data_IF_165809622922
#
_entry.id   IF_165809622922
#
_cell.length_a   1.000
_cell.length_b   1.000
_cell.length_c   1.000
_cell.angle_alpha   90.00
_cell.angle_beta   90.00
_cell.angle_gamma   90.00
#
_symmetry.space_group_name_H-M   'P 1'
#
loop_
_entity.id
_entity.type
_entity.pdbx_description
1 polymer ?
#
# COMPACT_ATOMS: atom_id res chain seq x y z
N UNK A 1 5.85 -23.24 -44.35
CA UNK A 1 7.54 -22.96 -43.80
C UNK A 1 7.22 -22.57 -42.65
N UNK A 2 7.79 -23.54 -41.79
CA UNK A 2 7.44 -23.07 -39.96
C UNK A 2 8.63 -22.31 -39.72
N UNK A 3 7.92 -21.15 -39.15
CA UNK A 3 8.67 -19.89 -38.35
C UNK A 3 9.78 -20.74 -37.07
N UNK A 4 10.96 -20.81 -37.30
CA UNK A 4 11.26 -21.37 -35.73
C UNK A 4 11.23 -20.47 -34.68
N UNK A 5 11.12 -21.11 -33.81
CA UNK A 5 10.89 -19.80 -32.56
C UNK A 5 12.27 -19.02 -32.35
N UNK A 6 12.87 -17.60 -33.17
CA UNK A 6 13.74 -17.07 -33.00
C UNK A 6 13.89 -16.90 -30.82
N UNK A 7 14.86 -17.46 -30.60
CA UNK A 7 15.61 -17.17 -29.74
C UNK A 7 15.57 -15.54 -29.29
N UNK A 8 14.49 -15.03 -28.52
CA UNK A 8 14.49 -13.27 -28.13
C UNK A 8 15.90 -13.12 -27.38
N UNK A 9 16.89 -12.48 -28.00
CA UNK A 9 17.42 -11.74 -27.71
C UNK A 9 17.63 -10.71 -26.71
N UNK A 10 18.14 -10.75 -25.01
CA UNK A 10 17.89 -9.27 -24.14
C UNK A 10 17.76 -7.50 -25.38
N UNK A 11 18.70 -7.78 -26.31
CA UNK A 11 18.47 -6.33 -26.68
C UNK A 11 17.60 -6.52 -27.91
N UNK A 12 16.98 -7.13 -28.41
CA UNK A 12 15.62 -7.30 -29.22
C UNK A 12 14.56 -7.00 -27.87
N UNK A 13 14.24 -8.00 -27.60
CA UNK A 13 13.16 -7.54 -26.03
C UNK A 13 13.48 -6.36 -25.58
N UNK A 14 14.53 -5.55 -25.28
CA UNK A 14 14.65 -3.90 -24.94
C UNK A 14 14.38 -3.38 -25.56
N UNK A 15 14.51 -3.64 -26.66
CA UNK A 15 13.91 -2.81 -28.36
C UNK A 15 12.45 -2.48 -28.12
N UNK A 16 12.44 -3.80 -28.27
CA UNK A 16 10.50 -4.08 -28.25
C UNK A 16 9.83 -3.54 -27.12
N UNK A 17 10.25 -3.27 -25.81
CA UNK A 17 9.60 -2.31 -24.93
C UNK A 17 9.63 -1.45 -24.75
N UNK A 18 10.68 -0.81 -25.45
CA UNK A 18 10.96 0.98 -25.82
C UNK A 18 10.04 1.17 -26.64
N UNK A 19 10.11 0.59 -27.83
CA UNK A 19 9.40 0.89 -28.62
C UNK A 19 7.31 1.45 -28.08
N UNK A 20 7.30 0.14 -27.21
CA UNK A 20 5.91 0.22 -26.78
C UNK A 20 5.94 1.38 -25.40
N UNK A 21 7.07 2.41 -25.50
CA UNK A 21 6.61 2.89 -24.35
C UNK A 21 6.93 2.62 -22.83
N UNK A 22 7.58 1.52 -22.47
CA UNK A 22 8.33 1.11 -21.37
C UNK A 22 9.58 1.92 -20.95
N UNK A 23 9.54 2.68 -20.09
CA UNK A 23 10.26 3.74 -19.48
C UNK A 23 11.54 2.46 -18.79
N UNK A 24 11.49 2.01 -18.54
CA UNK A 24 12.51 1.12 -18.04
C UNK A 24 12.94 -0.26 -18.48
N UNK A 25 12.67 -0.45 -19.56
CA UNK A 25 12.85 -1.49 -20.50
C UNK A 25 13.84 -2.32 -20.14
N UNK A 26 15.05 -2.20 -20.07
CA UNK A 26 15.96 -2.25 -19.63
C UNK A 26 15.90 -3.67 -18.14
N UNK A 27 14.86 -3.02 -17.07
CA UNK A 27 14.72 -3.58 -15.92
C UNK A 27 13.83 -4.29 -16.18
N UNK A 28 12.69 -4.25 -16.89
CA UNK A 28 11.66 -5.12 -17.21
C UNK A 28 12.16 -6.37 -17.98
N UNK A 29 13.28 -6.14 -19.00
CA UNK A 29 13.27 -6.92 -19.88
C UNK A 29 14.14 -8.39 -19.16
N UNK A 30 15.32 -7.83 -18.31
CA UNK A 30 15.64 -8.65 -17.03
C UNK A 30 14.72 -9.65 -16.06
N UNK A 31 13.73 -8.70 -15.79
CA UNK A 31 12.37 -9.44 -15.13
C UNK A 31 11.94 -10.50 -15.64
N UNK A 32 11.60 -10.23 -16.74
CA UNK A 32 10.66 -11.35 -17.78
C UNK A 32 11.65 -12.06 -18.12
N UNK A 33 12.76 -12.22 -18.36
CA UNK A 33 14.23 -13.06 -18.88
C UNK A 33 14.44 -14.11 -17.68
N UNK A 34 14.48 -13.53 -16.32
CA UNK A 34 14.73 -14.14 -14.99
C UNK A 34 13.32 -15.12 -14.85
N UNK A 35 11.82 -14.45 -14.93
CA UNK A 35 11.01 -15.56 -14.76
C UNK A 35 10.45 -16.43 -15.86
N UNK A 36 10.80 -16.07 -16.84
CA UNK A 36 10.54 -16.98 -18.01
C UNK A 36 10.75 -18.25 -17.84
N UNK A 37 10.20 -18.97 -17.96
CA UNK A 37 10.23 -20.47 -17.88
C UNK A 37 10.86 -21.49 -18.83
N UNK A 38 10.45 -20.62 -20.23
CA UNK A 38 10.90 -21.10 -21.50
C UNK A 38 10.83 -20.05 -22.57
N UNK A 39 11.26 -20.46 -23.49
CA UNK A 39 11.79 -19.16 -24.82
C UNK A 39 10.60 -18.51 -25.24
N UNK A 40 9.12 -19.84 -25.69
CA UNK A 40 7.96 -19.58 -25.44
C UNK A 40 7.29 -18.82 -24.67
N UNK A 41 7.22 -19.17 -23.37
CA UNK A 41 6.81 -18.58 -22.12
C UNK A 41 7.44 -16.84 -22.37
N UNK A 42 8.63 -16.94 -22.43
CA UNK A 42 9.66 -15.71 -22.74
C UNK A 42 8.64 -14.52 -23.90
N UNK A 43 8.83 -14.71 -25.04
CA UNK A 43 7.60 -14.27 -25.92
C UNK A 43 6.13 -14.12 -25.89
N UNK A 44 5.61 -14.92 -25.33
CA UNK A 44 4.41 -14.77 -24.75
C UNK A 44 4.49 -13.51 -23.68
N UNK A 45 5.20 -13.87 -22.59
CA UNK A 45 5.22 -12.07 -21.82
C UNK A 45 5.58 -11.28 -22.26
N UNK A 46 6.52 -11.05 -22.94
CA UNK A 46 7.05 -9.48 -24.15
C UNK A 46 5.70 -9.23 -24.97
N UNK A 47 4.47 -10.17 -25.31
CA UNK A 47 3.75 -9.79 -26.03
C UNK A 47 2.54 -9.01 -25.03
N UNK A 48 2.46 -9.49 -24.38
CA UNK A 48 1.82 -9.32 -23.01
C UNK A 48 1.83 -7.60 -22.58
N UNK A 49 2.91 -7.53 -22.22
CA UNK A 49 3.62 -6.20 -21.71
C UNK A 49 4.13 -5.27 -22.87
N UNK A 50 4.02 -5.51 -23.86
CA UNK A 50 4.08 -4.91 -25.23
C UNK A 50 2.08 -4.38 -25.75
N UNK A 51 1.77 -5.45 -25.69
CA UNK A 51 0.11 -4.82 -25.62
C UNK A 51 -0.49 -4.09 -24.23
N UNK A 52 0.71 -3.61 -22.98
CA UNK A 52 -0.43 -2.97 -22.51
C UNK A 52 -0.18 -3.27 -21.05
N UNK A 53 0.00 -4.30 -20.73
CA UNK A 53 -0.12 -5.23 -19.39
C UNK A 53 0.62 -4.93 -18.59
N UNK A 54 0.19 -4.35 -17.04
CA UNK A 54 0.89 -4.14 -16.35
C UNK A 54 2.24 -5.75 -16.01
N UNK A 55 3.13 -4.86 -15.71
CA UNK A 55 4.67 -5.95 -15.63
C UNK A 55 4.15 -6.91 -14.34
N UNK A 56 4.04 -6.24 -13.78
CA UNK A 56 3.42 -7.48 -12.45
C UNK A 56 2.48 -8.70 -12.68
N UNK A 57 1.62 -7.81 -13.65
CA UNK A 57 0.43 -9.52 -14.08
C UNK A 57 1.21 -9.65 -14.92
N UNK A 58 1.86 -9.29 -15.70
CA UNK A 58 2.63 -10.11 -16.70
C UNK A 58 3.96 -11.33 -16.36
N UNK A 59 4.56 -10.85 -15.17
CA UNK A 59 5.40 -11.44 -13.90
C UNK A 59 4.34 -12.71 -13.37
N UNK A 60 3.58 -12.39 -12.57
CA UNK A 60 2.44 -13.08 -12.16
C UNK A 60 2.73 -12.73 -10.23
N UNK A 61 3.56 -11.86 -10.40
CA UNK A 61 3.86 -11.38 -8.77
C UNK A 61 3.99 -9.82 -9.10
N UNK A 62 3.85 -9.23 -7.98
CA UNK A 62 4.51 -7.98 -7.41
C UNK A 62 5.27 -7.76 -6.16
N UNK A 63 6.56 -7.05 -5.95
CA UNK A 63 7.49 -6.91 -4.63
C UNK A 63 6.77 -5.96 -4.46
N UNK A 64 6.44 -6.13 -2.40
CA UNK A 64 5.49 -5.57 -1.74
C UNK A 64 6.84 -5.63 -0.52
N UNK A 65 7.00 -4.92 0.51
CA UNK A 65 8.16 -5.26 1.49
C UNK A 65 9.19 -5.69 1.24
N UNK A 66 9.80 -5.81 0.77
CA UNK A 66 10.88 -7.40 0.92
C UNK A 66 9.83 -8.35 0.77
N UNK A 67 9.27 -8.78 -0.29
CA UNK A 67 8.46 -10.02 -0.24
C UNK A 67 8.28 -9.72 -1.84
N UNK A 68 7.93 -11.18 -2.16
CA UNK A 68 7.31 -11.21 -3.73
C UNK A 68 6.03 -11.97 -3.39
N UNK A 69 4.69 -11.18 -3.74
CA UNK A 69 3.22 -11.41 -3.74
C UNK A 69 3.00 -11.86 -5.01
N UNK A 70 2.49 -13.11 -4.81
CA UNK A 70 1.95 -13.46 -5.82
C UNK A 70 0.20 -12.85 -6.64
N UNK A 71 0.00 -12.68 -7.84
CA UNK A 71 -0.67 -11.99 -8.24
C UNK A 71 -1.99 -13.58 -9.13
N UNK A 72 -2.94 -13.37 -9.01
CA UNK A 72 -3.95 -13.77 -9.91
C UNK A 72 -4.41 -12.50 -11.07
N UNK A 73 -4.48 -13.12 -12.16
CA UNK A 73 -4.96 -12.12 -12.63
C UNK A 73 -6.39 -11.55 -12.80
N UNK A 74 -6.40 -10.09 -12.62
CA UNK A 74 -7.76 -9.08 -12.32
C UNK A 74 -7.52 -8.89 -10.80
N UNK A 75 -6.22 -9.27 -10.19
CA UNK A 75 -5.97 -8.76 -8.59
C UNK A 75 -5.50 -7.61 -9.18
N UNK A 76 -5.95 -6.54 -7.81
CA UNK A 76 -5.17 -5.28 -7.98
C UNK A 76 -3.40 -5.22 -7.49
N UNK A 77 -2.66 -4.39 -8.09
CA UNK A 77 -0.98 -4.57 -8.26
C UNK A 77 -0.72 -3.75 -6.61
N UNK A 78 -0.47 -4.50 -5.99
CA UNK A 78 0.11 -3.52 -4.78
C UNK A 78 1.22 -2.94 -4.84
N UNK A 79 0.73 -1.41 -4.81
CA UNK A 79 1.61 -0.67 -4.59
C UNK A 79 3.10 -0.49 -3.94
N UNK A 80 3.93 0.17 -4.32
CA UNK A 80 5.55 0.91 -3.26
C UNK A 80 4.43 1.95 -2.34
N UNK A 81 4.06 2.58 -2.42
CA UNK A 81 3.74 3.93 -1.60
C UNK A 81 2.78 3.23 -0.29
N UNK A 82 2.03 2.14 -0.28
CA UNK A 82 1.13 1.12 0.58
C UNK A 82 2.55 0.49 2.11
N UNK A 83 3.63 0.84 1.08
CA UNK A 83 4.67 0.58 2.60
C UNK A 83 4.99 1.75 3.69
N UNK A 84 3.92 2.57 3.45
CA UNK A 84 4.10 3.75 4.85
C UNK A 84 3.04 2.93 5.68
N UNK A 85 2.01 2.54 5.27
CA UNK A 85 0.94 1.72 5.90
C UNK A 85 1.24 0.48 6.49
N UNK A 86 2.32 -0.27 6.15
CA UNK A 86 2.94 -1.38 6.26
C UNK A 86 4.03 -1.13 7.47
N UNK A 87 4.84 -0.45 7.33
CA UNK A 87 5.58 0.22 8.66
C UNK A 87 4.82 0.71 9.61
N UNK A 88 4.22 1.42 9.42
CA UNK A 88 3.46 2.61 10.68
C UNK A 88 2.71 0.94 11.57
N UNK A 89 1.92 -0.10 10.91
CA UNK A 89 1.16 -0.89 10.94
C UNK A 89 2.05 -2.02 12.03
N UNK A 90 3.05 -2.34 11.56
CA UNK A 90 4.50 -3.24 12.13
C UNK A 90 5.01 -2.06 13.88
N UNK A 91 5.12 -1.20 13.39
CA UNK A 91 5.59 -0.13 14.68
C UNK A 91 4.76 -0.50 15.98
N UNK A 92 3.36 0.20 15.35
CA UNK A 92 2.31 0.09 16.39
C UNK A 92 2.04 -1.20 16.84
N UNK A 93 2.08 -2.74 16.13
CA UNK A 93 1.58 -3.62 16.45
C UNK A 93 2.84 -3.80 17.44
N UNK A 94 4.04 -3.85 17.10
CA UNK A 94 5.36 -4.22 17.95
C UNK A 94 5.24 -3.32 19.59
N UNK A 95 4.73 -2.63 19.56
CA UNK A 95 4.78 -1.51 20.68
C UNK A 95 3.75 -2.17 21.33
N UNK A 96 2.22 -2.63 21.09
CA UNK A 96 1.44 -3.02 21.63
C UNK A 96 2.08 -4.52 22.18
N UNK A 97 2.89 -5.24 21.74
CA UNK A 97 3.61 -6.70 21.56
C UNK A 97 4.31 -6.34 22.79
N UNK A 98 5.34 -5.23 22.99
CA UNK A 98 5.71 -4.82 24.53
C UNK A 98 5.42 -4.51 25.16
N UNK A 99 4.14 -3.89 25.51
CA UNK A 99 3.79 -3.40 26.47
C UNK A 99 2.99 -4.12 27.20
N UNK A 100 2.24 -5.54 26.42
CA UNK A 100 1.34 -6.62 26.92
C UNK A 100 2.39 -7.67 27.43
N UNK A 101 3.87 -7.84 27.03
CA UNK A 101 4.84 -8.52 27.62
C UNK A 101 5.46 -7.62 28.96
N UNK A 102 5.29 -7.02 28.98
CA UNK A 102 5.69 -6.07 30.43
C UNK A 102 7.03 -5.73 29.98
N UNK A 103 7.65 -5.48 28.94
CA UNK A 103 9.14 -5.31 28.56
C UNK A 103 9.38 -3.42 28.29
N UNK A 104 9.94 -3.11 29.07
CA UNK A 104 10.06 -1.69 29.55
C UNK A 104 10.76 -1.27 27.83
N UNK A 105 9.96 -0.28 26.98
CA UNK A 105 10.94 0.06 25.73
C UNK A 105 12.12 0.75 26.15
N UNK A 106 13.21 0.45 25.51
CA UNK A 106 14.74 0.68 25.55
C UNK A 106 14.93 2.08 25.37
N UNK A 107 14.78 3.15 26.43
CA UNK A 107 15.58 4.10 25.91
C UNK A 107 14.27 5.55 26.81
N UNK A 108 14.81 5.88 27.84
CA UNK A 108 14.95 7.20 28.52
C UNK A 108 15.28 6.63 29.71
N UNK A 109 16.63 7.27 30.13
CA UNK A 109 17.16 7.31 31.57
C UNK A 109 16.85 8.27 32.54
N UNK A 110 16.63 8.24 33.64
CA UNK A 110 16.70 9.00 35.48
C UNK A 110 16.82 7.17 35.84
N UNK A 111 17.68 7.73 37.11
CA UNK A 111 17.70 6.61 38.44
C UNK A 111 17.12 6.77 39.63
N UNK A 112 16.49 6.31 39.46
CA UNK A 112 15.19 5.48 40.64
C UNK A 112 15.77 4.95 41.89
N UNK A 113 16.64 5.40 42.66
CA UNK A 113 17.07 4.69 44.15
C UNK A 113 15.80 4.30 44.93
N UNK A 114 15.42 3.24 44.84
CA UNK A 114 14.52 2.38 46.20
C UNK A 114 14.52 0.80 46.04
N UNK A 115 15.03 0.03 47.27
CA UNK A 115 15.27 -1.47 47.40
C UNK A 115 13.68 -1.52 47.59
N UNK A 116 13.42 -2.58 47.28
CA UNK A 116 12.11 -4.13 47.26
C UNK A 116 11.91 -4.65 46.30
N UNK A 117 12.40 -5.79 46.81
CA UNK A 117 12.51 -7.02 46.08
C UNK A 117 11.06 -7.18 46.06
N UNK A 118 10.04 -7.39 44.77
CA UNK A 118 9.16 -8.20 44.40
C UNK A 118 9.39 -9.82 44.34
N UNK A 119 7.96 -10.09 45.03
CA UNK A 119 8.13 -12.01 45.15
C UNK A 119 8.28 -12.55 43.83
N UNK A 120 8.53 -13.69 43.41
CA UNK A 120 8.55 -14.24 42.34
C UNK A 120 7.27 -15.00 42.39
N UNK A 121 6.04 -14.63 41.25
CA UNK A 121 4.75 -15.34 40.97
C UNK A 121 5.27 -16.32 39.78
N UNK A 122 5.46 -17.41 40.58
CA UNK A 122 5.67 -18.47 39.40
C UNK A 122 4.33 -18.80 39.10
N UNK A 123 4.05 -18.21 38.15
CA UNK A 123 3.13 -18.87 36.65
C UNK A 123 3.81 -19.40 35.75
N UNK A 124 3.29 -20.19 34.94
CA UNK A 124 3.61 -21.31 34.21
C UNK A 124 3.95 -20.40 32.67
N UNK A 125 4.10 -21.08 31.57
CA UNK A 125 4.58 -19.58 30.30
C UNK A 125 3.36 -19.61 29.78
N UNK A 126 3.30 -18.03 30.07
CA UNK A 126 2.27 -17.46 29.55
C UNK A 126 1.88 -18.13 27.76
N UNK A 127 0.44 -18.39 27.76
CA UNK A 127 0.31 -18.40 26.61
C UNK A 127 0.55 -17.26 25.18
N UNK A 128 1.03 -17.29 24.87
CA UNK A 128 1.71 -15.99 24.29
C UNK A 128 1.16 -15.26 23.78
N UNK A 129 0.66 -13.91 24.08
CA UNK A 129 0.58 -12.68 24.18
C UNK A 129 0.02 -12.34 22.38
N UNK A 130 -0.96 -12.43 21.79
CA UNK A 130 -0.96 -12.32 20.42
C UNK A 130 -1.97 -10.78 20.03
N UNK A 131 -1.11 -10.29 19.16
CA UNK A 131 -1.75 -8.71 18.23
C UNK A 131 -2.97 -9.53 17.18
N UNK A 132 -4.18 -9.10 17.65
CA UNK A 132 -5.04 -9.40 16.53
C UNK A 132 -5.10 -8.29 15.37
N UNK A 133 -4.63 -8.75 14.44
CA UNK A 133 -4.39 -7.78 12.84
C UNK A 133 -5.53 -8.27 12.03
N UNK A 134 -6.32 -7.17 11.41
CA UNK A 134 -7.52 -6.77 10.94
C UNK A 134 -6.97 -6.49 9.22
N UNK A 135 -6.87 -6.92 8.29
CA UNK A 135 -6.23 -6.13 6.91
C UNK A 135 -8.16 -6.37 6.08
N UNK A 136 -7.73 -5.04 5.97
CA UNK A 136 -9.86 -5.30 4.97
C UNK A 136 -9.21 -4.04 3.58
N UNK A 137 -10.25 -4.73 2.84
CA UNK A 137 -10.12 -4.32 1.24
C UNK A 137 -8.74 -5.27 1.05
N UNK A 138 -8.16 -6.33 1.05
CA UNK A 138 -7.08 -6.64 1.05
C UNK A 138 -5.93 -7.26 -0.28
N UNK A 139 -7.26 -7.29 -1.06
CA UNK A 139 -6.37 -7.48 -2.44
C UNK A 139 -5.62 -8.73 -2.45
N UNK A 140 -4.39 -9.14 -2.98
CA UNK A 140 -3.55 -9.85 -2.74
C UNK A 140 -2.98 -10.27 -1.61
N UNK A 141 -3.44 -9.71 -0.65
CA UNK A 141 -3.03 -10.04 0.72
C UNK A 141 -1.78 -9.10 0.97
N UNK A 142 -0.97 -8.07 0.02
CA UNK A 142 0.40 -7.82 0.66
C UNK A 142 0.88 -7.15 1.85
N UNK A 143 -0.45 -6.47 2.37
CA UNK A 143 0.15 -5.61 3.41
C UNK A 143 -0.31 -6.71 4.82
N UNK A 144 -1.07 -7.26 5.15
CA UNK A 144 -1.09 -8.71 6.02
C UNK A 144 0.32 -9.81 5.74
N UNK A 145 0.59 -9.96 4.81
CA UNK A 145 1.78 -10.88 4.51
C UNK A 145 2.72 -10.02 4.92
N UNK A 146 3.28 -8.92 4.53
CA UNK A 146 4.32 -7.93 5.25
C UNK A 146 4.08 -7.92 7.00
N UNK A 147 3.41 -7.42 7.32
CA UNK A 147 2.96 -7.50 8.45
C UNK A 147 3.38 -8.50 9.55
N UNK A 148 2.39 -9.16 9.28
CA UNK A 148 2.85 -11.06 9.54
C UNK A 148 4.32 -11.26 9.53
N UNK A 149 5.10 -11.39 8.59
CA UNK A 149 6.31 -11.72 8.21
C UNK A 149 7.38 -10.92 8.82
N UNK A 150 6.78 -9.65 9.21
CA UNK A 150 7.77 -8.59 9.63
C UNK A 150 7.58 -8.98 11.39
N UNK A 151 6.69 -9.31 12.13
CA UNK A 151 6.34 -9.30 13.69
C UNK A 151 6.62 -10.89 13.71
N UNK A 152 7.33 -11.90 13.05
CA UNK A 152 7.65 -12.93 13.50
C UNK A 152 8.91 -13.05 13.11
N UNK A 153 9.52 -12.29 12.41
CA UNK A 153 10.99 -12.11 12.08
C UNK A 153 11.68 -11.51 13.49
N UNK A 154 12.44 -12.26 14.10
CA UNK A 154 13.15 -11.82 15.22
C UNK A 154 13.84 -9.70 14.70
N UNK A 155 13.98 -9.12 15.66
CA UNK A 155 14.22 -7.74 15.73
C UNK A 155 16.10 -7.84 15.25
N UNK A 156 16.81 -8.77 15.45
CA UNK A 156 18.20 -9.18 15.63
C UNK A 156 18.34 -9.54 13.88
N UNK A 157 17.08 -9.50 13.13
CA UNK A 157 17.94 -9.87 11.35
C UNK A 157 17.21 -8.91 10.31
N UNK A 158 16.65 -8.14 10.93
CA UNK A 158 15.93 -6.92 10.34
C UNK A 158 16.79 -5.60 10.03
N UNK A 159 17.70 -5.35 11.44
CA UNK A 159 18.91 -4.29 11.00
C UNK A 159 20.02 -4.40 10.01
N UNK A 160 19.79 -5.79 10.00
CA UNK A 160 20.68 -6.10 8.72
C UNK A 160 20.10 -5.95 6.87
N UNK A 161 18.55 -5.85 7.19
CA UNK A 161 18.14 -5.34 5.78
C UNK A 161 17.23 -4.33 5.56
N UNK A 162 17.24 -3.29 6.67
CA UNK A 162 17.00 -1.94 6.56
C UNK A 162 17.52 -0.83 6.94
N UNK A 163 18.54 -0.63 6.41
CA UNK A 163 19.91 -0.04 7.20
C UNK A 163 20.14 1.56 5.93
N UNK A 164 19.02 2.53 6.01
CA UNK A 164 18.98 3.82 5.49
C UNK A 164 18.28 4.22 6.26
N UNK A 165 19.21 5.67 6.36
CA UNK A 165 18.01 6.65 7.61
C UNK A 165 16.69 7.35 7.15
N UNK A 166 15.96 7.30 7.45
CA UNK A 166 14.63 8.20 7.42
C UNK A 166 15.11 9.20 9.02
N UNK A 167 15.51 10.17 8.55
CA UNK A 167 15.45 11.32 10.14
C UNK A 167 14.20 11.87 9.62
N UNK A 168 13.54 12.28 10.79
CA UNK A 168 11.99 12.37 10.66
C UNK A 168 12.28 13.67 11.51
N UNK A 169 12.01 14.66 10.17
CA UNK A 169 12.32 15.73 11.06
C UNK A 169 10.99 16.40 11.34
N UNK A 170 10.37 16.76 12.77
CA UNK A 170 9.94 17.47 13.26
C UNK A 170 10.29 19.05 13.74
N UNK A 171 10.01 20.27 12.81
CA UNK A 171 9.32 21.18 13.15
C UNK A 171 9.00 22.55 12.41
N UNK A 172 8.19 23.19 12.41
CA UNK A 172 7.84 23.91 11.33
C UNK A 172 8.51 25.09 11.16
N UNK A 173 8.27 25.42 9.59
CA UNK A 173 8.81 26.55 8.67
C UNK A 173 9.21 26.48 7.45
N UNK A 174 8.31 26.50 6.64
CA UNK A 174 8.77 26.65 4.99
C UNK A 174 8.98 27.66 4.24
N UNK A 175 10.38 27.87 3.98
CA UNK A 175 10.22 28.91 2.75
C UNK A 175 9.29 28.37 1.10
N UNK A 176 8.83 29.42 0.89
CA UNK A 176 8.12 28.91 -0.21
C UNK A 176 9.09 28.94 -2.18
N UNK A 177 8.43 27.17 -2.11
CA UNK A 177 8.76 27.06 -3.44
C UNK A 177 8.14 26.35 -3.64
N UNK A 178 7.87 26.01 -5.57
CA UNK A 178 6.42 25.51 -5.73
C UNK A 178 5.74 24.14 -5.42
N UNK A 179 4.86 23.93 -5.17
CA UNK A 179 4.37 22.56 -4.82
C UNK A 179 4.13 21.69 -6.25
N UNK A 180 5.20 20.43 -6.38
CA UNK A 180 4.33 19.80 -7.55
C UNK A 180 3.38 18.55 -6.49
N UNK A 181 1.95 18.94 -7.33
CA UNK A 181 0.78 17.88 -6.96
C UNK A 181 0.83 16.86 -7.30
N UNK A 182 0.10 16.14 -6.55
CA UNK A 182 -0.35 14.55 -6.15
C UNK A 182 -0.46 14.39 -7.61
N UNK A 183 0.08 13.48 -8.65
CA UNK A 183 -0.61 13.21 -10.00
C UNK A 183 -1.93 12.84 -10.57
N UNK A 184 -2.44 12.53 -9.59
CA UNK A 184 -3.97 11.95 -9.64
C UNK A 184 -4.76 12.26 -9.35
N UNK A 185 -5.15 13.73 -8.97
CA UNK A 185 -5.57 14.67 -9.26
C UNK A 185 -5.40 16.27 -9.89
N UNK A 186 -4.46 16.18 -10.84
CA UNK A 186 -4.65 17.74 -11.29
C UNK A 186 -5.72 17.82 -11.88
N UNK A 187 -6.34 18.85 -11.74
CA UNK A 187 -7.20 19.86 -12.29
C UNK A 187 -8.81 19.83 -11.51
N UNK A 188 -9.18 20.96 -10.78
CA UNK A 188 -10.19 21.58 -10.58
C UNK A 188 -10.23 22.42 -9.61
N UNK A 189 -10.50 23.41 -9.35
CA UNK A 189 -10.71 23.92 -8.22
C UNK A 189 -12.36 24.29 -8.30
N UNK A 190 -13.09 23.52 -7.43
CA UNK A 190 -14.88 23.77 -7.15
C UNK A 190 -14.95 25.37 -7.06
N UNK A 191 -15.85 25.83 -7.92
CA UNK A 191 -16.78 27.07 -8.35
C UNK A 191 -16.95 28.32 -7.43
N UNK A 192 -16.78 29.25 -8.11
CA UNK A 192 -17.47 30.42 -7.02
C UNK A 192 -18.15 31.10 -8.87
N UNK A 193 -19.75 31.00 -8.54
CA UNK A 193 -20.67 31.49 -10.03
C UNK A 193 -21.37 32.40 -9.40
N UNK A 194 -20.31 33.83 -10.36
CA UNK A 194 -21.43 35.16 -10.47
C UNK A 194 -21.12 35.23 -11.99
N UNK A 195 -22.98 35.25 -12.24
CA UNK A 195 -23.56 36.10 -13.63
C UNK A 195 -23.53 37.67 -13.49
N UNK A 196 -22.71 38.14 -14.54
CA UNK A 196 -23.25 39.49 -15.24
C UNK A 196 -22.52 39.59 -16.76
N UNK A 197 -24.19 39.65 -17.54
CA UNK A 197 -23.68 40.29 -18.81
C UNK A 197 -22.56 41.69 -19.40
N UNK A 198 -21.94 41.41 -20.06
CA UNK A 198 -21.85 42.92 -21.24
C UNK A 198 -20.80 42.45 -22.40
N UNK A 199 -21.29 42.36 -23.61
CA UNK A 199 -20.77 43.60 -24.88
C UNK A 199 -19.03 43.56 -25.63
N UNK A 200 -18.98 42.51 -26.26
CA UNK A 200 -18.50 42.83 -27.78
C UNK A 200 -17.18 43.59 -28.13
N UNK A 201 -16.32 43.45 -28.39
CA UNK A 201 -15.48 43.96 -29.56
C UNK A 201 -14.26 43.17 -30.10
N UNK A 202 -14.39 42.62 -31.62
CA UNK A 202 -13.23 41.91 -32.51
C UNK A 202 -12.05 43.13 -32.81
N UNK A 203 -11.11 42.76 -33.61
CA UNK A 203 -9.74 42.18 -33.90
C UNK A 203 -8.81 43.06 -33.93
N UNK A 204 -7.40 42.50 -33.54
CA UNK A 204 -6.57 42.45 -34.28
C UNK A 204 -5.09 42.60 -33.39
N UNK A 205 -4.14 42.40 -33.98
CA UNK A 205 -2.84 41.13 -33.45
C UNK A 205 -1.66 41.20 -32.79
N UNK A 206 -0.91 40.45 -33.24
CA UNK A 206 0.70 39.81 -32.47
C UNK A 206 1.28 39.03 -31.54
N UNK A 207 1.31 37.70 -31.63
CA UNK A 207 2.41 37.09 -31.38
C UNK A 207 3.72 37.06 -30.09
N UNK A 208 3.34 36.41 -29.32
CA UNK A 208 4.41 35.92 -28.55
C UNK A 208 4.32 34.86 -28.34
N UNK A 209 5.37 33.31 -28.52
CA UNK A 209 4.98 32.51 -28.34
C UNK A 209 4.73 32.12 -26.50
N UNK A 210 3.51 31.30 -26.16
CA UNK A 210 3.07 31.15 -24.61
C UNK A 210 3.68 29.46 -24.76
N UNK A 211 4.23 29.59 -23.64
CA UNK A 211 4.90 28.32 -22.91
C UNK A 211 4.04 27.13 -23.35
N UNK A 212 4.62 25.85 -24.20
CA UNK A 212 4.09 24.64 -24.09
C UNK A 212 3.28 23.83 -22.79
N UNK A 213 1.99 24.01 -22.54
CA UNK A 213 1.44 23.44 -22.13
C UNK A 213 1.63 21.67 -21.79
N UNK A 214 2.00 21.36 -23.00
CA UNK A 214 2.41 19.64 -22.64
C UNK A 214 3.18 19.18 -22.46
N UNK A 215 3.71 19.06 -20.78
CA UNK A 215 4.37 17.98 -19.98
C UNK A 215 3.61 17.12 -18.94
N UNK A 216 2.56 17.28 -19.26
CA UNK A 216 1.92 15.76 -18.46
C UNK A 216 2.62 14.80 -18.02
N UNK A 217 3.14 14.70 -16.82
CA UNK A 217 3.63 13.32 -16.44
C UNK A 217 3.31 12.14 -16.70
N UNK A 218 4.58 11.33 -17.78
CA UNK A 218 3.44 9.91 -18.02
C UNK A 218 3.95 9.39 -16.85
N UNK A 219 3.96 9.27 -15.78
CA UNK A 219 4.38 8.22 -14.79
C UNK A 219 3.06 7.00 -14.28
N UNK A 220 3.37 5.88 -14.54
CA UNK A 220 2.86 5.17 -13.65
C UNK A 220 3.41 5.05 -12.54
N UNK A 221 2.67 4.85 -11.74
CA UNK A 221 3.20 4.89 -10.29
C UNK A 221 3.88 3.73 -9.80
N UNK A 222 3.99 2.56 -11.16
CA UNK A 222 5.23 1.61 -10.96
C UNK A 222 6.52 1.38 -11.41
N UNK A 223 6.67 3.12 -11.75
CA UNK A 223 7.48 3.39 -12.27
C UNK A 223 9.11 3.22 -11.28
N UNK A 224 9.56 2.09 -11.44
CA UNK A 224 10.64 1.78 -11.09
C UNK A 224 12.02 2.81 -11.06
N UNK A 225 12.12 3.52 -9.41
CA UNK A 225 13.21 4.05 -9.78
C UNK A 225 14.57 3.12 -9.57
N UNK A 226 15.27 3.68 -10.29
CA UNK A 226 16.58 2.91 -10.60
C UNK A 226 17.00 1.98 -9.34
N UNK A 227 17.03 0.88 -8.82
CA UNK A 227 16.87 0.09 -7.84
C UNK A 227 18.17 -0.10 -7.01
N UNK A 228 18.28 0.76 -6.03
CA UNK A 228 19.29 0.49 -5.28
C UNK A 228 19.09 -1.11 -4.43
N UNK A 229 19.92 -1.80 -5.31
CA UNK A 229 19.27 -3.43 -5.04
C UNK A 229 19.67 -4.46 -3.94
N UNK A 230 18.69 -3.93 -3.03
CA UNK A 230 18.59 -4.77 -1.40
C UNK A 230 17.76 -6.09 -1.99
N UNK A 231 18.94 -6.68 -2.54
CA UNK A 231 18.60 -8.05 -3.00
C UNK A 231 17.42 -8.99 -3.74
N UNK A 232 17.20 -10.33 -3.84
CA UNK A 232 15.82 -10.53 -4.74
C UNK A 232 14.58 -10.64 -3.79
N UNK A 233 13.87 -10.19 -3.78
CA UNK A 233 12.54 -10.31 -3.56
C UNK A 233 11.92 -11.38 -2.91
N UNK A 234 12.08 -11.93 -1.92
CA UNK A 234 11.52 -13.53 -1.25
C UNK A 234 10.27 -13.72 -1.36
N UNK A 235 10.05 -15.00 -1.59
CA UNK A 235 8.57 -15.38 -1.71
C UNK A 235 8.12 -15.32 -0.06
N UNK A 236 6.33 -15.52 0.06
CA UNK A 236 6.12 -15.34 1.47
C UNK A 236 6.16 -16.84 1.48
N UNK A 237 7.36 -17.11 2.77
CA UNK A 237 7.55 -18.18 3.41
C UNK A 237 6.58 -18.90 4.65
N UNK A 238 6.95 -20.16 4.73
CA UNK A 238 6.21 -20.56 6.01
C UNK A 238 7.42 -20.39 6.78
N UNK A 239 7.45 -19.42 8.09
CA UNK A 239 8.06 -19.27 9.47
C UNK A 239 7.62 -19.33 10.49
N UNK A 240 6.03 -19.53 10.48
CA UNK A 240 5.20 -19.45 11.75
C UNK A 240 5.10 -20.74 11.85
N UNK A 241 5.74 -21.37 13.61
CA UNK A 241 5.31 -22.24 14.24
C UNK A 241 4.20 -22.56 14.81
N UNK A 242 2.98 -23.15 15.64
CA UNK A 242 1.82 -22.79 16.52
C UNK A 242 2.54 -21.48 17.61
N UNK A 243 3.54 -21.11 17.52
CA UNK A 243 3.79 -19.54 18.71
C UNK A 243 3.81 -18.39 18.07
N UNK A 244 3.08 -18.17 16.34
CA UNK A 244 2.91 -16.59 16.36
C UNK A 244 2.59 -15.43 17.02
N UNK A 245 2.61 -14.56 17.12
CA UNK A 245 3.16 -13.15 17.61
C UNK A 245 1.27 -12.91 17.24
N UNK A 246 1.23 -13.39 16.19
CA UNK A 246 -0.10 -12.32 15.39
C UNK A 246 -1.10 -13.28 14.83
N UNK A 247 -2.24 -13.19 15.25
CA UNK A 247 -3.59 -13.95 14.87
C UNK A 247 -3.96 -12.63 13.58
N UNK A 248 -3.45 -12.67 11.93
CA UNK A 248 -4.34 -11.92 10.98
C UNK A 248 -5.30 -12.84 10.39
N UNK A 249 -6.60 -11.65 10.15
CA UNK A 249 -7.46 -11.49 9.54
C UNK A 249 -7.59 -10.58 8.31
N UNK A 250 -8.16 -11.05 7.04
CA UNK A 250 -8.26 -11.15 5.90
C UNK A 250 -9.39 -10.59 5.46
N UNK A 251 -10.37 -9.45 5.05
CA UNK A 251 -11.04 -9.30 4.09
C UNK A 251 -10.59 -8.46 3.01
N UNK A 252 -11.71 -9.83 1.59
CA UNK A 252 -12.11 -8.63 0.69
C UNK A 252 -13.35 -9.16 -0.08
N UNK A 253 -13.95 -8.46 -1.17
CA UNK A 253 -15.29 -8.23 -1.54
C UNK A 253 -15.20 -9.18 -2.36
N UNK A 254 -14.07 -8.75 -3.58
CA UNK A 254 -13.76 -9.92 -4.51
C UNK A 254 -13.14 -11.22 -4.80
N UNK A 255 -14.04 -11.84 -5.02
CA UNK A 255 -13.76 -13.31 -5.36
C UNK A 255 -12.31 -14.28 -5.62
N UNK A 256 -11.67 -13.09 -6.63
CA UNK A 256 -10.67 -13.74 -7.36
C UNK A 256 -9.65 -12.87 -6.27
N UNK A 257 -9.48 -11.72 -5.53
CA UNK A 257 -8.66 -10.99 -4.49
C UNK A 257 -8.72 -11.94 -3.46
N UNK A 258 -9.63 -12.25 -2.74
CA UNK A 258 -9.76 -13.77 -1.46
C UNK A 258 -9.02 -14.83 -1.97
N UNK A 259 -8.99 -15.30 -3.58
CA UNK A 259 -8.29 -16.69 -3.77
C UNK A 259 -6.64 -16.41 -3.51
N UNK A 260 -7.01 -15.46 -4.82
CA UNK A 260 -4.75 -14.49 -4.45
C UNK A 260 -4.58 -14.68 -3.20
N UNK A 261 -5.06 -13.42 -1.89
CA UNK A 261 -4.96 -13.20 -0.65
C UNK A 261 -4.68 -14.47 0.36
N UNK A 262 -5.42 -15.73 -0.27
CA UNK A 262 -5.76 -17.17 0.40
C UNK A 262 -4.50 -17.66 0.46
N UNK A 263 -3.58 -17.52 -1.36
CA UNK A 263 -2.37 -18.42 -1.66
C UNK A 263 -1.21 -17.74 -1.02
N UNK A 264 -1.21 -15.83 -0.59
CA UNK A 264 -0.10 -15.35 -0.13
C UNK A 264 -0.43 -15.51 1.58
N UNK A 265 -1.65 -15.65 2.51
CA UNK A 265 -1.82 -15.33 3.90
C UNK A 265 -1.76 -17.09 4.64
N UNK A 266 -1.38 -17.79 3.51
CA UNK A 266 -1.62 -19.21 4.24
C UNK A 266 -0.29 -19.44 4.63
N UNK A 267 1.01 -19.47 4.52
CA UNK A 267 2.44 -19.40 5.14
C UNK A 267 2.55 -19.01 5.83
N UNK A 268 1.84 -17.80 6.38
CA UNK A 268 1.59 -16.90 7.42
C UNK A 268 0.35 -17.04 8.71
N UNK A 269 -0.13 -18.39 7.98
CA UNK A 269 -1.20 -18.68 9.04
C UNK A 269 -2.54 -17.47 9.12
N UNK A 270 -2.48 -16.65 8.60
CA UNK A 270 -3.55 -15.61 7.76
C UNK A 270 -5.09 -16.39 7.61
N UNK A 271 -6.43 -15.46 7.84
CA UNK A 271 -7.67 -16.27 7.89
C UNK A 271 -7.99 -15.06 6.60
N UNK A 272 -8.57 -15.92 5.22
CA UNK A 272 -9.25 -14.58 4.10
C UNK A 272 -10.52 -15.11 4.02
N UNK A 273 -11.40 -14.16 4.12
CA UNK A 273 -12.94 -13.96 4.29
C UNK A 273 -13.25 -13.33 2.90
N UNK A 274 -14.14 -13.85 2.61
CA UNK A 274 -15.20 -12.87 1.38
C UNK A 274 -16.46 -12.42 2.16
N UNK A 275 -16.34 -11.19 1.27
CA UNK A 275 -17.69 -10.32 2.06
C UNK A 275 -17.39 -8.99 2.24
N UNK A 276 -18.19 -7.95 2.56
CA UNK A 276 -18.52 -6.63 3.12
C UNK A 276 -17.74 -6.04 4.09
N UNK A 277 -15.96 -5.53 4.01
CA UNK A 277 -15.65 -5.13 5.33
C UNK A 277 -15.83 -5.93 6.30
N UNK A 278 -16.64 -5.30 7.31
CA UNK A 278 -16.73 -5.95 8.80
C UNK A 278 -17.41 -7.36 8.90
N UNK A 279 -18.40 -7.41 7.83
CA UNK A 279 -19.54 -8.83 7.73
C UNK A 279 -19.19 -10.16 8.00
N UNK A 280 -18.10 -10.52 7.25
CA UNK A 280 -17.59 -11.76 7.54
C UNK A 280 -16.52 -12.23 8.80
N UNK A 281 -16.21 -11.49 9.41
CA UNK A 281 -15.84 -11.55 10.22
C UNK A 281 -16.13 -11.96 12.00
N UNK A 282 -15.24 -12.86 12.58
CA UNK A 282 -15.88 -13.12 13.70
C UNK A 282 -15.97 -12.79 14.61
N UNK A 283 -17.47 -12.56 15.03
CA UNK A 283 -17.83 -11.87 16.09
C UNK A 283 -17.06 -11.53 17.54
N UNK A 284 -16.17 -13.05 17.70
CA UNK A 284 -15.32 -12.40 18.42
C UNK A 284 -14.51 -12.25 18.70
N UNK A 285 -13.75 -11.30 17.39
CA UNK A 285 -12.69 -10.60 17.13
C UNK A 285 -13.24 -8.98 17.84
N UNK A 286 -14.89 -8.70 18.17
CA UNK A 286 -15.27 -7.65 18.74
C UNK A 286 -13.94 -6.89 19.91
N UNK A 287 -13.85 -5.63 19.86
CA UNK A 287 -13.21 -4.90 21.17
C UNK A 287 -11.57 -5.57 20.85
N UNK A 288 -11.06 -6.64 19.92
CA UNK A 288 -9.98 -7.31 20.23
C UNK A 288 -8.63 -6.77 19.44
N UNK A 289 -9.35 -5.98 18.01
CA UNK A 289 -8.39 -6.00 17.26
C UNK A 289 -7.53 -4.64 17.78
N UNK A 290 -5.94 -5.26 17.90
CA UNK A 290 -5.22 -4.11 17.84
C UNK A 290 -4.64 -3.43 16.63
N UNK A 291 -4.37 -3.80 16.01
CA UNK A 291 -4.42 -3.11 14.33
C UNK A 291 -5.22 -3.27 13.39
N UNK A 292 -6.11 -2.40 12.79
CA UNK A 292 -6.84 -2.63 11.79
C UNK A 292 -5.97 -1.96 10.29
N UNK A 293 -5.89 -2.10 8.92
CA UNK A 293 -5.81 -2.00 8.17
C UNK A 293 -6.29 -1.53 7.38
N UNK A 294 -6.27 -0.73 6.34
CA UNK A 294 -7.30 -0.44 4.82
C UNK A 294 -6.39 -0.29 4.35
N UNK A 295 -6.50 -0.34 2.78
CA UNK A 295 -6.16 0.12 1.56
C UNK A 295 -7.42 0.16 0.85
N UNK A 296 -8.57 1.36 1.07
CA UNK A 296 -9.54 0.42 0.30
C UNK A 296 -9.75 1.95 -1.01
N UNK A 297 -10.33 1.43 -1.93
CA UNK A 297 -10.71 2.00 -3.54
C UNK A 297 -11.39 3.81 -2.85
N UNK A 298 -10.54 4.62 -3.21
CA UNK A 298 -10.46 5.91 -2.73
C UNK A 298 -10.09 6.98 -4.19
N UNK A 299 -10.49 6.63 -5.01
CA UNK A 299 -10.43 7.18 -6.13
C UNK A 299 -11.76 7.98 -6.09
N UNK A 300 -11.94 9.43 -6.59
CA UNK A 300 -13.19 9.95 -6.94
C UNK A 300 -14.05 9.51 -8.54
N UNK A 301 -15.07 8.77 -8.79
CA UNK A 301 -15.56 8.05 -9.86
C UNK A 301 -15.10 9.35 -10.90
N UNK A 302 -15.44 10.67 -11.07
CA UNK A 302 -15.31 11.27 -11.99
C UNK A 302 -13.97 11.25 -12.71
N UNK A 303 -13.09 10.88 -11.63
CA UNK A 303 -11.22 10.54 -11.50
C UNK A 303 -10.62 9.72 -12.32
N UNK A 304 -11.59 9.05 -12.44
CA UNK A 304 -11.45 7.26 -12.96
C UNK A 304 -10.86 7.45 -14.42
N UNK A 305 -11.03 8.36 -15.15
CA UNK A 305 -10.79 8.35 -16.47
C UNK A 305 -9.78 9.06 -16.64
N UNK A 306 -8.93 9.98 -15.89
CA UNK A 306 -7.82 10.45 -15.43
C UNK A 306 -6.77 9.49 -15.08
N UNK A 307 -6.92 8.34 -14.51
CA UNK A 307 -5.48 7.35 -14.18
C UNK A 307 -5.03 7.24 -15.61
N UNK A 308 -3.83 6.77 -15.18
CA UNK A 308 -2.83 5.87 -15.95
C UNK A 308 -3.89 4.98 -16.59
N UNK A 309 -3.34 4.68 -18.42
CA UNK A 309 -4.16 3.64 -19.54
C UNK A 309 -4.31 2.00 -18.27
N UNK A 310 -3.01 1.92 -18.01
CA UNK A 310 -2.36 0.20 -17.04
C UNK A 310 -3.68 0.12 -15.96
N UNK A 311 -3.66 1.01 -15.49
CA UNK A 311 -4.95 1.27 -13.68
C UNK A 311 -6.22 1.36 -14.90
N UNK A 312 -5.98 1.94 -15.48
CA UNK A 312 -7.57 2.67 -15.66
C UNK A 312 -8.04 1.19 -16.60
N UNK A 313 -7.57 0.48 -17.22
CA UNK A 313 -7.59 -0.76 -17.99
C UNK A 313 -7.29 -2.02 -18.02
N UNK A 314 -6.97 -2.26 -16.74
CA UNK A 314 -6.59 -3.61 -16.62
C UNK A 314 -6.84 -4.06 -15.09
N UNK A 315 -6.66 -2.96 -13.96
CA UNK A 315 -7.32 -2.92 -13.03
C UNK A 315 -9.14 -2.93 -12.53
N UNK A 316 -9.36 -3.80 -11.84
CA UNK A 316 -10.29 -3.69 -11.13
C UNK A 316 -11.20 -2.49 -10.73
N UNK A 317 -12.10 -1.94 -11.21
CA UNK A 317 -13.12 -0.41 -10.90
C UNK A 317 -13.49 -0.55 -9.28
N UNK A 318 -13.63 -2.21 -8.75
CA UNK A 318 -14.05 -2.02 -7.31
C UNK A 318 -12.53 -1.80 -5.89
N UNK A 319 -11.64 -1.79 -7.36
CA UNK A 319 -10.44 -1.61 -6.30
C UNK A 319 -10.08 0.17 -6.68
N UNK A 320 -10.45 0.82 -7.46
CA UNK A 320 -9.90 2.23 -7.55
C UNK A 320 -11.24 2.88 -7.03
N UNK A 321 -12.47 2.98 -7.62
CA UNK A 321 -13.48 3.94 -7.32
C UNK A 321 -14.33 3.84 -5.87
N UNK A 322 -13.68 4.88 -5.17
CA UNK A 322 -14.23 4.83 -3.86
C UNK A 322 -15.43 6.00 -3.78
N UNK A 323 -16.33 6.35 -4.76
CA UNK A 323 -17.34 6.86 -4.93
C UNK A 323 -17.16 8.50 -5.11
N UNK A 324 -17.88 9.40 -5.48
CA UNK A 324 -18.61 10.74 -5.67
C UNK A 324 -17.12 11.71 -5.23
N UNK A 325 -16.57 11.25 -4.02
CA UNK A 325 -15.30 12.60 -3.34
C UNK A 325 -14.52 11.02 -3.11
N UNK A 326 -14.29 9.88 -3.74
CA UNK A 326 -13.40 9.05 -3.43
C UNK A 326 -13.15 8.17 -2.04
N UNK A 327 -14.52 8.98 -0.90
CA UNK A 327 -14.38 8.64 0.65
C UNK A 327 -15.48 7.37 1.10
N UNK A 328 -16.23 7.16 0.13
CA UNK A 328 -17.63 6.44 0.55
C UNK A 328 -16.95 4.94 1.04
N UNK A 329 -16.18 4.47 0.45
CA UNK A 329 -15.57 3.31 1.35
C UNK A 329 -14.91 3.41 2.35
N UNK A 330 -14.09 4.49 2.43
CA UNK A 330 -13.23 5.07 3.39
C UNK A 330 -13.97 5.25 4.98
N UNK A 331 -15.15 6.28 4.42
CA UNK A 331 -16.11 6.65 5.50
C UNK A 331 -16.71 4.94 6.43
N UNK A 332 -17.23 4.09 5.33
CA UNK A 332 -18.02 2.96 6.19
C UNK A 332 -16.58 2.52 7.06
N UNK A 333 -15.50 2.21 6.76
CA UNK A 333 -14.37 1.37 7.22
C UNK A 333 -14.47 2.14 8.30
N UNK A 334 -14.24 3.36 8.39
CA UNK A 334 -13.72 4.21 9.74
C UNK A 334 -15.12 4.47 11.00
N UNK A 335 -16.24 4.36 10.30
CA UNK A 335 -17.65 4.05 11.12
C UNK A 335 -17.44 2.77 11.60
N UNK A 336 -17.03 1.69 11.26
CA UNK A 336 -17.03 0.10 11.48
C UNK A 336 -16.19 0.45 12.66
N UNK A 337 -15.03 1.08 12.77
CA UNK A 337 -13.70 0.54 12.91
C UNK A 337 -13.83 0.50 15.10
N UNK A 338 -14.65 1.09 15.68
CA UNK A 338 -14.37 1.55 17.38
C UNK A 338 -15.36 -0.03 17.70
N UNK A 339 -15.86 -0.16 17.06
CA UNK A 339 -17.05 -1.88 17.42
C UNK A 339 -16.03 -2.77 17.36
N UNK A 340 -14.55 -2.92 16.57
CA UNK A 340 -13.62 -3.75 16.56
C UNK A 340 -12.12 -3.75 17.52
N UNK A 341 -11.89 -2.52 17.36
CA UNK A 341 -10.94 -2.18 17.82
C UNK A 341 -10.41 -2.24 19.62
N UNK A 342 -9.45 -3.14 20.18
CA UNK A 342 -8.73 -2.79 21.35
C UNK A 342 -9.38 -1.76 22.08
N UNK A 343 -9.15 -0.87 23.35
CA UNK A 343 -8.48 0.13 24.10
C UNK A 343 -6.97 0.17 23.34
N UNK A 344 -6.67 1.25 23.13
CA UNK A 344 -5.18 1.68 22.73
C UNK A 344 -4.94 0.85 21.21
N UNK A 345 -6.27 0.07 20.82
CA UNK A 345 -6.01 -0.29 18.95
C UNK A 345 -6.24 1.01 18.20
N UNK A 346 -5.60 0.41 16.78
CA UNK A 346 -5.38 1.63 16.10
C UNK A 346 -5.69 0.93 14.43
N UNK A 347 -6.68 2.31 14.32
CA UNK A 347 -7.03 2.01 12.66
C UNK A 347 -6.15 2.80 11.58
N UNK A 348 -5.69 2.05 10.72
CA UNK A 348 -4.41 2.69 9.75
C UNK A 348 -5.34 2.69 8.16
N UNK A 349 -5.61 3.57 7.58
CA UNK A 349 -6.29 4.03 6.45
C UNK A 349 -5.01 4.61 5.89
N UNK A 350 -4.72 4.23 4.45
CA UNK A 350 -4.02 5.12 3.24
C UNK A 350 -5.08 5.22 2.15
N UNK A 351 -4.76 6.68 2.25
CA UNK A 351 -5.43 8.05 1.25
C UNK A 351 -4.33 8.62 0.36
N UNK A 352 -5.36 9.73 -0.14
CA UNK A 352 -4.47 10.80 -1.02
C UNK A 352 -3.95 11.59 0.05
N UNK A 353 -3.27 12.75 -0.46
CA UNK A 353 -3.08 14.06 0.59
C UNK A 353 -4.20 14.94 1.25
N UNK A 354 -4.95 15.41 -0.62
CA UNK A 354 -6.18 15.82 -0.33
C UNK A 354 -6.82 15.64 0.13
N UNK A 355 -7.36 14.31 0.31
CA UNK A 355 -8.28 13.45 1.31
C UNK A 355 -7.80 13.65 2.26
N UNK A 356 -6.83 13.85 3.16
CA UNK A 356 -6.35 13.65 4.64
C UNK A 356 -6.73 14.14 5.69
N UNK A 357 -7.58 15.38 5.04
CA UNK A 357 -7.70 16.10 6.14
C UNK A 357 -9.43 15.28 6.48
N UNK A 358 -10.18 14.91 5.64
CA UNK A 358 -11.70 14.66 5.69
C UNK A 358 -11.32 13.08 6.04
N UNK A 359 -10.46 12.47 6.12
CA UNK A 359 -10.22 11.00 6.23
C UNK A 359 -10.16 11.30 8.27
N UNK A 360 -9.31 12.62 8.49
CA UNK A 360 -8.83 12.64 9.77
C UNK A 360 -10.09 13.17 10.39
N UNK A 361 -10.79 14.13 9.78
CA UNK A 361 -12.12 14.63 10.05
C UNK A 361 -13.12 13.20 10.96
N UNK A 362 -13.24 12.70 9.66
CA UNK A 362 -14.13 11.39 9.37
C UNK A 362 -13.87 10.19 11.03
N UNK A 363 -12.35 10.39 10.86
CA UNK A 363 -12.19 9.22 11.76
C UNK A 363 -12.44 9.92 13.39
N UNK A 364 -12.18 11.24 13.57
CA UNK A 364 -12.40 12.08 14.76
C UNK A 364 -14.06 12.42 14.92
N UNK A 365 -14.81 12.16 14.46
CA UNK A 365 -16.54 12.03 14.43
C UNK A 365 -16.49 10.58 14.80
N UNK A 366 -15.83 9.49 14.76
CA UNK A 366 -16.28 8.50 15.03
C UNK A 366 -15.59 7.76 16.16
N UNK A 367 -14.72 8.92 17.25
CA UNK A 367 -14.28 9.18 18.41
C UNK A 367 -12.97 8.40 18.19
N UNK A 368 -11.93 8.17 17.06
CA UNK A 368 -10.92 7.96 16.81
C UNK A 368 -10.18 9.39 17.33
N UNK A 369 -8.94 8.93 17.96
CA UNK A 369 -8.00 10.17 18.09
C UNK A 369 -7.02 10.03 16.75
N UNK A 370 -6.92 11.34 15.34
CA UNK A 370 -6.42 11.11 14.27
C UNK A 370 -5.13 11.40 14.48
N UNK A 371 -4.33 11.00 13.82
CA UNK A 371 -3.24 11.30 13.02
C UNK A 371 -2.82 11.00 11.82
N UNK A 372 -2.04 11.98 10.99
CA UNK A 372 -1.95 12.27 9.59
C UNK A 372 -0.28 11.81 9.40
N UNK A 373 0.10 10.65 8.87
CA UNK A 373 1.68 10.42 8.22
C UNK A 373 1.43 10.84 6.39
N UNK A 374 2.87 11.24 6.45
CA UNK A 374 3.54 11.32 4.93
C UNK A 374 4.68 10.95 5.08
N UNK A 375 4.61 9.92 3.23
CA UNK A 375 6.22 10.38 2.83
C UNK A 375 6.69 10.90 1.86
N UNK A 376 6.97 12.14 1.08
CA UNK A 376 7.64 12.80 0.32
C UNK A 376 8.27 11.28 -0.98
N UNK A 377 9.23 10.30 -0.07
CA UNK A 377 9.19 9.34 -0.98
C UNK A 377 8.80 8.31 -1.51
N UNK A 378 7.89 8.02 -0.56
CA UNK A 378 7.12 6.84 -1.33
C UNK A 378 5.87 7.38 -2.11
N UNK A 379 5.45 8.89 -1.79
CA UNK A 379 4.19 9.60 -2.24
C UNK A 379 2.89 9.04 -1.55
N UNK A 380 3.14 9.08 -0.45
CA UNK A 380 1.98 8.02 0.44
C UNK A 380 1.33 8.81 1.57
N UNK A 381 0.18 8.93 1.73
CA UNK A 381 -0.45 9.41 2.90
C UNK A 381 -1.11 8.14 3.69
N UNK A 382 -1.11 8.06 4.77
CA UNK A 382 -1.60 7.23 6.04
C UNK A 382 -2.58 7.99 7.30
N UNK A 383 -3.46 7.91 7.44
CA UNK A 383 -4.12 8.33 8.58
C UNK A 383 -4.30 7.36 9.64
N UNK A 384 -3.93 7.85 10.75
CA UNK A 384 -3.79 7.00 11.52
C UNK A 384 -4.90 6.91 13.07
N UNK A 385 -6.15 6.22 13.29
CA UNK A 385 -6.63 6.71 14.18
C UNK A 385 -7.14 5.48 15.34
N UNK A 386 -6.61 6.17 16.77
CA UNK A 386 -6.60 5.14 17.86
C UNK A 386 -7.72 5.56 18.46
N UNK A 387 -8.06 4.62 19.10
CA UNK A 387 -9.28 4.33 20.35
C UNK A 387 -8.88 4.43 21.87
#
# INVERSE_FOLDING_TARGET
MSVSPLSLTPSAITAQLRAAGCVFAEDEAELLTSTARTPADLAAMVDRRVAGLPLEQVLGWAEFYGLRVTLDPGVFVPRRRSELLAAQAIDLARRTLATATGSPAAGAGAPARGGGRPAAASGGPAAGLRVVVVDLCCGSGALGAAVATALSTPATEERAAIAGPAEVHTDGRRPAEAQVGDPYLAGTPATDAHLTETQANEPHPAETPVNDPCRVGTHSDNAHPARTRTGDPRPVESRIGDGSPVELHAVDLDPVAVRCARGNLAPVGGRVHQGDLYEPLPERLRGRVGVLLASPPYVPTGAIGLLPAEAREHEPLLALDGGADGLDIVRRVIAGAPLWLAPGGHLLVETSERQAADTAEAMARAGLTPRVTTSDELYATVVTGTR
#
